data_IF_314231319134
#
_entry.id   IF_314231319134
#
_cell.length_a   1.000
_cell.length_b   1.000
_cell.length_c   1.000
_cell.angle_alpha   90.00
_cell.angle_beta   90.00
_cell.angle_gamma   90.00
#
_symmetry.space_group_name_H-M   'P 1'
#
loop_
_entity.id
_entity.type
_entity.pdbx_description
1 polymer ?
#
# COMPACT_ATOMS: atom_id res chain seq x y z
N UNK A 1 54.21 56.16 -48.81
CA UNK A 1 53.79 55.26 -48.56
C UNK A 1 52.65 55.01 -47.93
N UNK A 2 51.47 54.47 -48.37
CA UNK A 2 49.99 54.03 -48.42
C UNK A 2 49.83 52.89 -47.82
N UNK A 3 49.29 52.76 -46.58
CA UNK A 3 48.95 51.27 -46.05
C UNK A 3 47.45 51.64 -46.69
N UNK A 4 46.90 50.30 -47.15
CA UNK A 4 45.82 49.63 -47.31
C UNK A 4 45.11 49.18 -46.00
N UNK A 5 44.40 49.58 -45.62
CA UNK A 5 42.92 48.05 -44.73
C UNK A 5 42.62 47.87 -45.73
N UNK A 6 42.88 46.71 -45.49
CA UNK A 6 41.57 46.03 -46.20
C UNK A 6 40.83 45.48 -44.90
N UNK A 7 39.36 45.68 -45.33
CA UNK A 7 38.22 45.31 -44.19
C UNK A 7 37.74 44.16 -44.94
N UNK A 8 37.68 43.09 -43.76
CA UNK A 8 37.38 41.69 -44.09
C UNK A 8 35.50 42.13 -43.71
N UNK A 9 34.73 41.67 -44.75
CA UNK A 9 33.56 42.02 -44.43
C UNK A 9 33.25 40.45 -44.07
N UNK A 10 33.04 40.20 -42.82
CA UNK A 10 32.56 38.52 -42.37
C UNK A 10 30.67 38.89 -42.70
N UNK A 11 30.36 38.01 -43.77
CA UNK A 11 28.87 37.64 -44.01
C UNK A 11 28.58 36.71 -42.79
N UNK A 12 27.80 36.90 -42.23
CA UNK A 12 27.08 36.33 -41.51
C UNK A 12 25.89 35.59 -41.84
N UNK A 13 25.67 34.37 -42.62
CA UNK A 13 24.34 33.87 -43.47
C UNK A 13 23.60 33.64 -41.63
N UNK A 14 22.68 34.58 -41.95
CA UNK A 14 21.42 33.76 -40.63
C UNK A 14 20.41 32.61 -41.46
N UNK A 15 21.27 31.56 -40.93
CA UNK A 15 20.11 30.30 -41.03
C UNK A 15 19.03 30.28 -40.24
N UNK A 16 17.72 30.79 -41.12
CA UNK A 16 16.71 30.71 -40.37
C UNK A 16 15.75 29.43 -40.34
N UNK A 17 16.17 28.94 -39.30
CA UNK A 17 15.66 27.38 -38.67
C UNK A 17 13.95 27.63 -38.64
N UNK A 18 13.15 26.99 -39.95
CA UNK A 18 11.88 27.26 -39.95
C UNK A 18 11.34 25.86 -39.30
N UNK A 19 10.86 25.71 -38.05
CA UNK A 19 10.23 24.38 -37.62
C UNK A 19 9.28 24.36 -38.26
N UNK A 20 8.68 22.99 -38.24
CA UNK A 20 7.49 23.07 -39.50
C UNK A 20 6.49 22.58 -37.61
N UNK A 21 5.14 23.98 -38.55
CA UNK A 21 4.19 24.06 -36.97
C UNK A 21 3.12 22.78 -37.34
N UNK A 22 3.40 21.71 -37.84
CA UNK A 22 2.34 20.35 -37.99
C UNK A 22 2.37 20.36 -36.68
N UNK A 23 2.15 20.75 -35.61
CA UNK A 23 1.88 19.40 -34.24
C UNK A 23 0.41 19.03 -34.97
N UNK A 24 0.28 17.43 -34.62
CA UNK A 24 -0.72 16.98 -35.02
C UNK A 24 -1.81 17.30 -33.88
N UNK A 25 -3.05 17.90 -33.61
CA UNK A 25 -3.82 18.06 -32.84
C UNK A 25 -4.75 17.11 -32.48
N UNK A 26 -3.91 15.61 -32.75
CA UNK A 26 -4.72 14.43 -32.05
C UNK A 26 -3.59 14.36 -30.76
N UNK A 27 -4.41 14.31 -29.66
CA UNK A 27 -3.80 13.63 -28.47
C UNK A 27 -4.33 12.00 -28.87
N UNK A 28 -3.13 11.12 -28.97
CA UNK A 28 -3.54 9.97 -29.31
C UNK A 28 -4.82 9.21 -27.97
N UNK A 29 -6.07 8.53 -28.52
CA UNK A 29 -6.55 8.40 -27.84
C UNK A 29 -6.42 7.83 -26.33
N UNK A 30 -7.01 8.71 -25.33
CA UNK A 30 -7.06 8.33 -23.59
C UNK A 30 -7.17 6.83 -24.16
N UNK A 31 -6.35 5.18 -23.85
CA UNK A 31 -6.56 4.07 -23.72
C UNK A 31 -6.59 4.20 -22.13
N UNK A 32 -8.37 4.54 -22.39
CA UNK A 32 -8.88 3.99 -21.03
C UNK A 32 -8.65 2.67 -20.99
N UNK A 33 -7.77 2.26 -19.49
CA UNK A 33 -7.54 1.37 -19.05
C UNK A 33 -8.64 0.98 -18.42
N UNK A 34 -9.65 0.07 -18.80
CA UNK A 34 -10.45 -0.27 -18.07
C UNK A 34 -10.14 -1.68 -17.28
N UNK A 35 -9.64 -1.37 -16.40
CA UNK A 35 -9.39 -2.08 -15.24
C UNK A 35 -10.89 -2.70 -14.73
N UNK A 36 -11.03 -3.47 -15.30
CA UNK A 36 -12.28 -4.74 -14.69
C UNK A 36 -12.10 -4.77 -13.06
N UNK A 37 -12.96 -3.52 -12.86
CA UNK A 37 -13.21 -3.25 -11.31
C UNK A 37 -13.95 -4.26 -10.41
N UNK A 38 -14.24 -5.67 -11.02
CA UNK A 38 -14.48 -6.45 -10.43
C UNK A 38 -13.16 -7.35 -10.00
N UNK A 39 -12.69 -7.47 -10.93
CA UNK A 39 -11.32 -8.35 -10.69
C UNK A 39 -10.27 -7.73 -9.73
N UNK A 40 -10.54 -5.82 -9.65
CA UNK A 40 -9.52 -5.54 -8.74
C UNK A 40 -10.34 -5.27 -7.18
N UNK A 41 -11.43 -5.28 -6.73
CA UNK A 41 -12.00 -5.61 -5.46
C UNK A 41 -12.09 -6.73 -4.93
N UNK A 42 -11.77 -8.31 -5.16
CA UNK A 42 -11.48 -9.18 -4.85
C UNK A 42 -10.54 -9.71 -5.49
N UNK A 43 -9.37 -8.70 -5.27
CA UNK A 43 -7.82 -9.47 -5.07
C UNK A 43 -7.26 -9.41 -3.84
N UNK A 44 -6.01 -10.52 -3.84
CA UNK A 44 -5.73 -10.63 -2.18
C UNK A 44 -4.54 -9.30 -1.82
N UNK A 45 -3.94 -8.96 -2.80
CA UNK A 45 -3.16 -7.40 -2.85
C UNK A 45 -4.14 -6.44 -2.21
N UNK A 46 -5.46 -6.21 -3.08
CA UNK A 46 -6.29 -5.15 -2.42
C UNK A 46 -7.37 -5.41 -1.29
N UNK A 47 -7.37 -6.77 -1.03
CA UNK A 47 -7.73 -6.69 0.68
C UNK A 47 -7.42 -6.48 1.95
N UNK A 48 -5.57 -7.27 1.32
CA UNK A 48 -4.45 -6.81 2.24
C UNK A 48 -4.19 -5.28 2.62
N UNK A 49 -4.47 -4.80 1.40
CA UNK A 49 -4.32 -3.36 1.22
C UNK A 49 -5.27 -2.28 2.15
N UNK A 50 -6.37 -2.54 1.93
CA UNK A 50 -7.63 -2.62 2.64
C UNK A 50 -7.10 -2.86 4.45
N UNK A 51 -6.89 -3.69 4.71
CA UNK A 51 -6.49 -4.35 5.68
C UNK A 51 -5.64 -3.12 6.39
N UNK A 52 -4.47 -3.20 5.72
CA UNK A 52 -3.25 -1.96 6.34
C UNK A 52 -4.05 -0.42 6.46
N UNK A 53 -4.78 -0.14 5.52
CA UNK A 53 -5.00 1.19 5.22
C UNK A 53 -6.19 1.53 6.32
N UNK A 54 -7.07 0.64 6.70
CA UNK A 54 -7.79 1.11 7.66
C UNK A 54 -7.45 0.68 9.52
N UNK A 55 -6.44 -0.35 9.05
CA UNK A 55 -5.89 -0.46 10.38
C UNK A 55 -4.54 0.27 11.03
N UNK A 56 -3.53 0.53 9.97
CA UNK A 56 -2.80 1.05 10.79
C UNK A 56 -2.14 2.61 8.90
N UNK A 57 -3.50 3.13 8.76
CA UNK A 57 -2.79 4.56 7.74
C UNK A 57 -2.05 4.97 8.73
N UNK A 58 -2.17 5.65 10.10
CA UNK A 58 -1.23 6.37 10.45
C UNK A 58 0.00 6.14 11.37
N UNK A 59 -0.38 4.34 11.21
CA UNK A 59 1.66 3.75 11.69
C UNK A 59 2.50 4.10 11.14
N UNK A 60 3.65 4.09 11.94
CA UNK A 60 5.19 4.04 10.92
C UNK A 60 5.18 2.87 9.94
N UNK A 61 6.27 2.88 9.37
CA UNK A 61 6.31 1.59 7.98
C UNK A 61 6.16 0.10 8.91
N UNK A 62 6.67 0.17 9.96
CA UNK A 62 6.84 -1.26 10.58
C UNK A 62 5.51 -1.87 11.06
N UNK A 63 4.66 -0.75 11.13
CA UNK A 63 3.49 -0.68 12.08
C UNK A 63 2.86 -1.43 11.09
N UNK A 64 2.67 -0.65 9.95
CA UNK A 64 1.93 -1.28 8.82
C UNK A 64 2.40 -2.91 8.40
N UNK A 65 3.73 -2.92 8.18
CA UNK A 65 4.13 -4.07 8.01
C UNK A 65 4.18 -5.37 9.23
N UNK A 66 3.32 -4.71 10.41
CA UNK A 66 3.00 -5.75 11.44
C UNK A 66 1.78 -5.90 11.47
N UNK A 67 0.54 -4.80 10.88
CA UNK A 67 -0.69 -5.46 10.57
C UNK A 67 -1.02 -6.75 9.21
N UNK A 68 0.16 -6.59 8.26
CA UNK A 68 0.26 -7.46 7.35
C UNK A 68 0.68 -8.92 7.62
N UNK A 69 1.69 -8.98 8.42
CA UNK A 69 2.16 -10.01 8.99
C UNK A 69 1.25 -10.30 9.58
N UNK A 70 0.53 -10.29 11.09
CA UNK A 70 -0.55 -10.78 11.17
C UNK A 70 -1.22 -11.34 10.45
N UNK A 71 -2.18 -10.64 9.28
CA UNK A 71 -3.01 -10.86 8.18
C UNK A 71 -2.42 -12.41 7.65
N UNK A 72 -1.44 -12.40 7.19
CA UNK A 72 -0.38 -13.96 6.92
C UNK A 72 -0.45 -14.71 8.03
N UNK A 73 -0.36 -14.42 8.99
CA UNK A 73 -0.16 -15.22 10.31
C UNK A 73 -1.58 -16.22 10.52
N UNK A 74 -2.38 -15.60 10.57
CA UNK A 74 -3.47 -16.00 10.37
C UNK A 74 -3.91 -16.72 9.17
N UNK A 75 -3.83 -16.22 8.03
CA UNK A 75 -4.24 -17.34 6.61
C UNK A 75 -3.38 -18.69 7.10
N UNK A 76 -2.39 -18.27 7.84
CA UNK A 76 -1.08 -20.26 7.78
C UNK A 76 -1.99 -20.49 9.04
N UNK A 77 -2.93 -20.54 9.75
CA UNK A 77 -3.26 -20.73 10.92
C UNK A 77 -4.87 -21.02 10.96
N UNK A 78 -4.49 -22.81 11.31
CA UNK A 78 -5.33 -23.31 10.75
C UNK A 78 -6.91 -23.02 11.54
N UNK A 79 -7.21 -22.37 12.22
CA UNK A 79 -8.44 -21.51 12.97
C UNK A 79 -8.64 -20.17 12.55
N UNK A 80 -8.59 -19.89 10.73
CA UNK A 80 -8.64 -18.60 9.94
C UNK A 80 -8.81 -19.30 8.62
N UNK A 81 -9.71 -18.79 8.17
CA UNK A 81 -9.57 -18.89 6.74
C UNK A 81 -8.36 -18.61 5.67
N UNK A 82 -7.99 -19.59 4.83
CA UNK A 82 -7.03 -19.66 4.13
C UNK A 82 -6.80 -18.97 3.15
N UNK A 83 -7.54 -17.91 3.24
CA UNK A 83 -7.13 -16.95 1.75
C UNK A 83 -7.11 -15.55 2.66
N UNK A 84 -6.17 -14.05 2.39
CA UNK A 84 -6.46 -13.38 3.02
C UNK A 84 -7.70 -12.17 2.65
N UNK A 85 -8.44 -12.56 1.64
CA UNK A 85 -9.48 -11.69 1.42
C UNK A 85 -10.60 -12.48 2.99
N UNK A 86 -11.14 -14.00 3.00
CA UNK A 86 -11.67 -14.55 3.95
C UNK A 86 -10.89 -13.93 5.51
N UNK A 87 -10.08 -13.90 5.53
CA UNK A 87 -9.20 -13.66 6.82
C UNK A 87 -9.67 -12.36 7.29
N UNK A 88 -9.48 -11.23 6.12
CA UNK A 88 -10.25 -10.08 6.44
C UNK A 88 -11.39 -9.23 6.49
N UNK A 89 -12.07 -10.28 5.54
CA UNK A 89 -14.02 -10.03 5.85
C UNK A 89 -14.44 -11.27 6.45
N UNK A 90 -13.71 -11.78 7.39
CA UNK A 90 -14.50 -13.02 8.38
C UNK A 90 -15.33 -12.35 9.31
N UNK A 91 -16.43 -12.92 9.35
CA UNK A 91 -17.62 -12.86 10.61
C UNK A 91 -17.96 -13.57 11.23
N UNK A 92 -17.98 -13.61 12.74
CA UNK A 92 -18.60 -14.88 13.54
C UNK A 92 -20.19 -14.11 14.30
N UNK A 93 -20.68 -14.69 15.19
CA UNK A 93 -21.37 -14.46 15.94
C UNK A 93 -21.32 -13.84 17.27
N UNK A 94 -19.89 -13.01 17.08
CA UNK A 94 -19.31 -12.04 18.19
C UNK A 94 -19.39 -10.90 17.23
N UNK A 95 -18.76 -10.37 15.96
CA UNK A 95 -18.97 -9.71 14.80
C UNK A 95 -17.93 -9.69 13.48
N UNK A 96 -16.98 -8.52 13.56
CA UNK A 96 -16.12 -8.64 12.72
C UNK A 96 -14.73 -8.85 12.75
N UNK A 97 -13.84 -9.54 12.32
CA UNK A 97 -12.45 -9.77 12.78
C UNK A 97 -11.68 -8.46 13.02
N UNK A 98 -12.17 -7.48 11.80
CA UNK A 98 -11.51 -5.86 11.80
C UNK A 98 -12.92 -5.30 11.52
N UNK A 99 -12.81 -4.29 12.56
CA UNK A 99 -13.86 -3.36 13.06
C UNK A 99 -14.90 -3.21 11.94
N UNK A 100 -13.36 -2.24 11.12
CA UNK A 100 -14.10 -1.65 9.91
C UNK A 100 -14.91 -2.11 8.78
N UNK A 101 -14.89 -3.36 8.99
CA UNK A 101 -16.04 -4.47 7.86
C UNK A 101 -17.14 -4.31 8.21
N UNK A 102 -17.43 -4.35 9.58
CA UNK A 102 -18.69 -4.02 10.16
C UNK A 102 -19.28 -2.77 10.32
N UNK A 103 -18.44 -1.75 10.13
CA UNK A 103 -18.78 -0.20 10.79
C UNK A 103 -18.79 0.77 9.29
N UNK A 104 -19.75 1.61 9.23
CA UNK A 104 -19.76 2.52 8.32
C UNK A 104 -18.43 2.82 7.73
N UNK A 105 -17.90 2.59 6.77
CA UNK A 105 -16.71 2.87 6.31
C UNK A 105 -16.14 3.93 6.23
N UNK A 106 -15.35 4.29 7.12
CA UNK A 106 -14.45 5.87 7.18
C UNK A 106 -13.95 6.35 6.22
N UNK A 107 -13.71 7.40 5.64
CA UNK A 107 -13.36 8.27 5.20
C UNK A 107 -12.08 7.95 4.38
N UNK A 108 -12.42 7.17 3.04
CA UNK A 108 -11.33 6.82 1.98
C UNK A 108 -10.69 8.00 0.95
N UNK A 109 -9.62 7.85 1.42
CA UNK A 109 -8.71 8.53 0.81
C UNK A 109 -7.69 8.39 -0.38
N UNK A 110 -8.36 8.24 -1.43
CA UNK A 110 -7.77 7.31 -2.78
C UNK A 110 -6.34 7.37 -2.90
N UNK A 111 -5.47 8.41 -2.96
CA UNK A 111 -4.01 8.97 -2.89
C UNK A 111 -3.28 8.17 -1.64
N UNK A 112 -3.75 8.09 -0.43
CA UNK A 112 -3.33 7.17 0.41
C UNK A 112 -3.49 5.34 0.31
N UNK A 113 -4.27 5.27 0.21
CA UNK A 113 -4.80 4.14 -0.37
C UNK A 113 -3.99 3.05 -1.56
N UNK A 114 -3.78 3.96 -2.49
CA UNK A 114 -2.44 3.63 -3.79
C UNK A 114 -1.14 3.60 -2.64
N UNK A 115 -0.89 4.29 -2.11
CA UNK A 115 0.34 3.73 -1.28
C UNK A 115 0.10 2.71 -0.58
N UNK A 116 -1.16 2.24 0.07
CA UNK A 116 -0.96 1.08 0.57
C UNK A 116 -1.49 -0.45 -0.22
N UNK A 117 -1.98 0.11 -1.33
CA UNK A 117 -1.35 -1.07 -2.67
C UNK A 117 -0.68 -1.13 -2.65
N UNK A 118 0.61 -0.42 -3.05
CA UNK A 118 1.77 -0.66 -3.39
C UNK A 118 2.76 -1.43 -2.49
N UNK A 119 2.70 -0.88 -1.06
CA UNK A 119 3.30 -1.85 -0.18
C UNK A 119 2.62 -2.97 0.28
N UNK A 120 1.25 -3.59 -0.09
CA UNK A 120 0.70 -5.07 0.25
C UNK A 120 1.28 -5.69 -0.79
N UNK A 121 1.31 -4.86 -2.49
CA UNK A 121 1.92 -5.81 -3.34
C UNK A 121 3.47 -6.15 -3.26
N UNK A 122 4.06 -5.07 -2.75
CA UNK A 122 5.80 -5.40 -2.42
C UNK A 122 5.39 -6.31 -0.98
N UNK A 123 4.72 -6.32 0.20
CA UNK A 123 4.83 -7.20 1.10
C UNK A 123 5.03 -8.60 0.67
N UNK A 124 3.84 -8.87 -0.75
CA UNK A 124 3.74 -10.37 -0.73
C UNK A 124 4.82 -10.75 -1.62
N UNK A 125 5.13 -9.58 -2.22
CA UNK A 125 5.83 -10.27 -3.58
C UNK A 125 7.47 -10.93 -3.19
N UNK A 126 7.49 -9.46 -1.95
CA UNK A 126 9.41 -9.17 -1.72
C UNK A 126 9.88 -10.26 -0.18
N UNK A 127 8.33 -10.84 0.52
CA UNK A 127 8.64 -11.45 1.35
C UNK A 127 8.59 -10.86 2.67
N UNK A 128 8.23 -9.12 2.84
CA UNK A 128 8.55 -7.92 4.27
C UNK A 128 7.81 -8.93 5.52
N UNK A 129 7.67 -10.04 5.46
CA UNK A 129 7.72 -10.35 7.26
C UNK A 129 7.80 -9.94 8.35
N UNK A 130 7.74 -9.87 9.10
CA UNK A 130 8.25 -9.34 10.46
C UNK A 130 8.44 -10.83 11.37
N UNK A 131 9.82 -10.93 11.47
CA UNK A 131 9.92 -12.24 12.05
C UNK A 131 9.95 -12.55 13.45
N UNK A 132 9.97 -11.19 14.19
CA UNK A 132 9.81 -11.02 15.56
C UNK A 132 8.01 -11.26 15.87
N UNK A 133 7.03 -10.87 14.65
CA UNK A 133 5.67 -11.30 14.89
C UNK A 133 5.39 -13.02 14.11
N UNK A 134 6.15 -13.50 14.14
CA UNK A 134 6.03 -14.84 13.42
C UNK A 134 4.78 -15.69 13.75
N UNK A 135 4.41 -15.46 14.90
CA UNK A 135 3.53 -15.92 15.73
C UNK A 135 2.12 -15.11 16.37
N UNK A 136 2.13 -14.09 16.21
CA UNK A 136 1.48 -13.08 16.33
C UNK A 136 -0.20 -13.26 15.53
N UNK A 137 -0.87 -13.19 16.31
CA UNK A 137 -2.49 -13.30 15.54
C UNK A 137 -3.15 -12.27 16.03
N UNK A 138 -3.05 -11.49 17.28
CA UNK A 138 -3.86 -10.67 18.04
C UNK A 138 -2.55 -9.29 18.14
N UNK A 139 -3.31 -8.01 17.76
CA UNK A 139 -3.13 -6.95 17.87
C UNK A 139 -4.19 -5.87 18.76
N UNK A 140 -3.88 -4.81 19.44
CA UNK A 140 -4.74 -3.83 19.99
C UNK A 140 -4.08 -2.46 19.76
N UNK A 141 -4.99 -1.32 19.66
CA UNK A 141 -4.28 -0.33 19.87
C UNK A 141 -3.80 0.04 21.49
N UNK A 142 -2.60 0.53 21.71
CA UNK A 142 -1.95 0.74 22.63
C UNK A 142 -2.45 1.46 24.21
N UNK A 143 -3.67 2.07 23.68
CA UNK A 143 -4.34 2.90 24.75
C UNK A 143 -5.71 1.66 25.02
N UNK A 144 -6.23 0.87 24.34
CA UNK A 144 -7.24 -0.24 24.65
C UNK A 144 -6.38 -1.32 25.89
N UNK A 145 -7.39 -1.94 26.83
CA UNK A 145 -6.50 -2.70 27.85
C UNK A 145 -7.81 -3.95 27.71
N UNK A 146 -7.72 -4.61 26.66
CA UNK A 146 -8.59 -6.31 26.52
C UNK A 146 -7.93 -6.82 27.33
N UNK A 147 -8.72 -7.60 28.09
CA UNK A 147 -8.54 -8.75 29.09
C UNK A 147 -8.65 -10.48 28.30
N UNK A 148 -7.61 -10.44 27.68
CA UNK A 148 -7.28 -11.73 26.93
C UNK A 148 -6.01 -12.25 27.71
N UNK A 149 -6.87 -13.77 28.64
CA UNK A 149 -6.21 -14.44 29.40
C UNK A 149 -5.57 -15.84 28.31
N UNK A 150 -5.70 -15.85 27.39
CA UNK A 150 -5.42 -16.77 26.12
C UNK A 150 -4.13 -16.00 25.45
N UNK A 151 -4.17 -15.15 25.61
CA UNK A 151 -2.58 -13.89 24.70
C UNK A 151 -1.57 -13.55 25.38
N UNK A 152 -0.39 -14.16 24.75
CA UNK A 152 1.37 -13.65 25.14
C UNK A 152 1.57 -12.09 24.64
N UNK A 153 1.79 -11.21 24.96
CA UNK A 153 2.26 -9.97 24.69
C UNK A 153 3.42 -10.54 23.91
N UNK A 154 3.75 -10.19 22.90
CA UNK A 154 4.95 -10.47 21.86
C UNK A 154 5.96 -9.14 21.75
N UNK A 155 5.16 -7.90 21.03
CA UNK A 155 6.40 -6.60 20.98
C UNK A 155 5.10 -5.63 20.76
N UNK A 156 5.83 -4.25 21.03
CA UNK A 156 4.99 -3.17 20.85
C UNK A 156 5.24 -2.04 19.46
N UNK A 157 4.64 -2.18 18.36
CA UNK A 157 5.48 -1.69 17.01
C UNK A 157 4.72 -0.35 16.84
N UNK A 158 4.62 0.74 16.86
CA UNK A 158 4.14 2.05 17.09
C UNK A 158 3.13 1.96 18.03
N UNK A 159 1.47 2.20 17.63
CA UNK A 159 0.93 2.30 18.50
C UNK A 159 -0.25 1.03 18.59
N UNK A 160 0.15 0.16 18.19
CA UNK A 160 -0.11 -1.41 18.38
C UNK A 160 0.86 -2.27 19.11
N UNK A 161 -0.20 -3.19 19.87
CA UNK A 161 0.36 -3.85 20.87
C UNK A 161 0.22 -5.49 20.55
N UNK A 162 1.39 -6.39 20.07
CA UNK A 162 0.52 -7.44 19.62
C UNK A 162 0.72 -9.01 20.34
N UNK A 163 0.44 -10.17 19.87
CA UNK A 163 0.42 -10.65 21.09
C UNK A 163 -0.05 -12.31 20.10
N UNK A 164 0.34 -13.57 20.50
CA UNK A 164 0.78 -15.11 20.07
C UNK A 164 -0.70 -15.22 21.04
N UNK A 165 -0.77 -16.87 21.43
CA UNK A 165 -1.50 -17.38 21.84
C UNK A 165 -0.20 -17.99 22.96
N UNK A 166 -1.34 -18.01 24.19
CA UNK A 166 -0.55 -18.04 25.48
C UNK A 166 0.01 -20.00 25.35
N UNK A 167 1.06 -20.39 26.07
CA UNK A 167 0.94 -22.05 25.70
C UNK A 167 -0.19 -22.43 26.32
N UNK A 168 -0.82 -23.55 25.36
CA UNK A 168 -1.52 -24.64 26.60
C UNK A 168 -3.20 -24.16 26.01
N UNK A 169 -3.35 -22.90 25.29
CA UNK A 169 -4.69 -21.72 25.29
C UNK A 169 -5.28 -22.96 23.97
#
# INVERSE_FOLDING_TARGET
MMRYIIITLVLSSLVLIVFPTNIPNTLPPVVEVIVEKSEFEGSEINCLAQNIFFESLNEPYEGKLAVATVTMNRVRNKQYPNSICEVVFQRNDVGCQFSWTCGARTRFEPHLFNETYILAEKFLNDNLELDILKDALFFHASYVNPKWPYAKQIEQIGNHIFYELADGA
#
